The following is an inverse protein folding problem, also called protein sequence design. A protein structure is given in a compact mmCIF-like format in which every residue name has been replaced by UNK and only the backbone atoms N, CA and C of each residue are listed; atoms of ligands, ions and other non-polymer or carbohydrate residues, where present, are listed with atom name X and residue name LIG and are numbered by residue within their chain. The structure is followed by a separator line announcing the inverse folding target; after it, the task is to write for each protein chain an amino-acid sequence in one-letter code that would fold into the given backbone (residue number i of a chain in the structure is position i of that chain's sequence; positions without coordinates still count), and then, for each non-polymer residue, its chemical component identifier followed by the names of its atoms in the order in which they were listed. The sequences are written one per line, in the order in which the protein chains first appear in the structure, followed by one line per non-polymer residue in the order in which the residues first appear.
data_IF_877175900051
#
_entry.id   IF_877175900051
#
_cell.length_a   1.000
_cell.length_b   1.000
_cell.length_c   1.000
_cell.angle_alpha   90.00
_cell.angle_beta   90.00
_cell.angle_gamma   90.00
#
_symmetry.space_group_name_H-M   'P 1'
#
loop_
_entity.id
_entity.type
_entity.pdbx_description
1 polymer ?
#
# COMPACT_ATOMS: atom_id res chain seq x y z
N UNK A 1 -29.49 -5.70 20.06
CA UNK A 1 -28.69 -4.41 19.20
C UNK A 1 -28.32 -3.64 19.80
N UNK A 2 -28.34 -2.87 21.21
CA UNK A 2 -27.80 -1.63 22.06
C UNK A 2 -26.61 -2.36 22.93
N UNK A 3 -26.20 -3.13 22.86
CA UNK A 3 -25.11 -3.50 24.03
C UNK A 3 -23.83 -3.34 23.02
N UNK A 4 -23.85 -4.17 21.64
CA UNK A 4 -22.52 -4.38 20.31
C UNK A 4 -21.80 -2.73 20.26
N UNK A 5 -22.85 -2.02 20.16
CA UNK A 5 -22.25 -0.23 19.88
C UNK A 5 -21.05 0.34 21.09
N UNK A 6 -20.81 0.07 21.72
CA UNK A 6 -20.04 0.38 23.09
C UNK A 6 -18.88 -0.52 23.29
N UNK A 7 -18.22 -1.55 22.88
CA UNK A 7 -17.20 -2.83 23.15
C UNK A 7 -16.42 -3.06 22.13
N UNK A 8 -16.89 -2.18 20.96
CA UNK A 8 -15.49 -2.61 19.86
C UNK A 8 -15.62 -4.20 19.21
N UNK A 9 -16.31 -5.18 20.04
CA UNK A 9 -16.21 -6.36 19.40
C UNK A 9 -16.83 -7.12 18.84
N UNK A 10 -16.43 -6.95 16.98
CA UNK A 10 -16.78 -7.21 16.17
C UNK A 10 -16.75 -8.82 15.89
N UNK A 11 -16.16 -9.42 16.78
CA UNK A 11 -15.90 -11.47 16.66
C UNK A 11 -17.05 -11.78 17.28
N UNK A 12 -18.12 -11.27 17.12
CA UNK A 12 -19.36 -12.95 17.08
C UNK A 12 -20.35 -13.14 16.52
N UNK A 13 -20.46 -14.39 15.40
CA UNK A 13 -21.78 -14.79 14.71
C UNK A 13 -21.72 -14.22 13.30
N UNK A 14 -20.50 -14.93 12.75
CA UNK A 14 -21.04 -14.74 11.02
C UNK A 14 -20.00 -14.13 10.39
N UNK A 15 -18.60 -14.93 9.94
CA UNK A 15 -18.75 -15.29 8.74
C UNK A 15 -17.31 -14.01 7.85
N UNK A 16 -16.59 -13.35 8.52
CA UNK A 16 -15.64 -12.57 8.11
C UNK A 16 -14.42 -11.92 9.02
N UNK A 17 -13.33 -12.50 8.56
CA UNK A 17 -11.97 -11.81 9.42
C UNK A 17 -11.73 -10.58 8.99
N UNK A 18 -12.10 -9.89 9.60
CA UNK A 18 -11.05 -8.47 9.25
C UNK A 18 -9.94 -8.72 9.87
N UNK A 19 -8.90 -7.67 9.15
CA UNK A 19 -7.80 -7.94 9.31
C UNK A 19 -7.46 -6.35 10.64
N UNK A 20 -8.42 -5.46 10.20
CA UNK A 20 -7.59 -3.82 11.08
C UNK A 20 -8.75 -3.36 11.67
N UNK A 21 -9.39 -3.41 12.98
CA UNK A 21 -10.33 -2.93 13.50
C UNK A 21 -10.94 -1.77 12.85
N UNK A 22 -11.37 -1.35 12.94
CA UNK A 22 -12.65 -0.15 12.69
C UNK A 22 -11.39 1.48 13.81
N UNK A 23 -11.48 0.76 15.35
CA UNK A 23 -10.99 1.36 15.93
C UNK A 23 -9.33 2.03 16.16
N UNK A 24 -8.56 1.21 15.17
CA UNK A 24 -7.03 1.25 15.58
C UNK A 24 -7.27 2.17 13.45
N UNK A 25 -7.61 2.02 12.87
CA UNK A 25 -7.90 2.66 11.91
C UNK A 25 -8.25 4.29 12.32
N UNK A 26 -9.31 4.52 13.06
CA UNK A 26 -9.68 5.64 13.26
C UNK A 26 -8.93 6.63 14.02
N UNK A 27 -7.89 5.82 15.34
CA UNK A 27 -7.03 6.36 16.14
C UNK A 27 -5.62 6.76 14.87
N UNK A 28 -5.36 6.19 14.20
CA UNK A 28 -4.34 6.26 13.23
C UNK A 28 -4.45 7.92 12.04
N UNK A 29 -6.03 8.29 12.24
CA UNK A 29 -6.33 9.26 10.78
C UNK A 29 -6.42 10.39 12.31
N UNK A 30 -6.27 10.44 13.42
CA UNK A 30 -6.60 11.10 14.72
C UNK A 30 -4.63 11.77 15.01
N UNK A 31 -3.75 10.67 14.64
CA UNK A 31 -2.53 10.31 15.09
C UNK A 31 -1.84 11.52 14.51
N UNK A 32 -1.12 12.11 15.37
CA UNK A 32 -0.07 13.54 15.14
C UNK A 32 1.48 12.69 15.24
N UNK A 33 2.14 12.05 14.46
CA UNK A 33 3.38 11.85 14.43
C UNK A 33 4.27 12.31 13.33
N UNK A 34 5.55 13.10 14.08
CA UNK A 34 6.38 13.53 13.41
C UNK A 34 6.51 13.27 12.05
N UNK A 35 7.09 14.29 10.91
CA UNK A 35 7.25 14.15 9.61
C UNK A 35 8.81 13.76 9.79
N UNK A 36 9.74 12.67 9.96
CA UNK A 36 11.27 12.73 9.89
C UNK A 36 11.40 11.43 9.74
N UNK A 37 12.86 11.47 9.19
CA UNK A 37 14.02 10.39 8.57
C UNK A 37 13.45 10.77 6.56
N UNK A 38 13.04 9.59 6.09
CA UNK A 38 13.20 9.50 4.59
C UNK A 38 11.83 9.55 3.95
N UNK A 39 11.64 9.64 2.91
CA UNK A 39 10.60 9.67 2.10
C UNK A 39 10.47 7.76 1.82
N UNK A 40 9.24 7.66 1.21
CA UNK A 40 8.88 6.66 1.00
C UNK A 40 7.69 6.58 0.15
N UNK A 41 7.56 6.01 -1.22
CA UNK A 41 6.59 6.00 -2.28
C UNK A 41 5.89 4.32 -2.24
N UNK A 42 5.12 4.29 -2.20
CA UNK A 42 3.81 3.17 -2.70
C UNK A 42 3.15 3.16 -3.82
N UNK A 43 3.09 2.66 -4.82
CA UNK A 43 2.18 2.76 -5.75
C UNK A 43 1.89 1.17 -6.31
N UNK A 44 0.36 1.49 -6.26
CA UNK A 44 -0.72 0.26 -7.09
C UNK A 44 -0.64 0.99 -8.43
N UNK A 45 -0.57 -0.17 -9.75
CA UNK A 45 -0.87 0.71 -11.00
C UNK A 45 -2.38 -0.29 -11.17
N UNK A 46 -3.41 0.29 -11.74
CA UNK A 46 -4.73 -0.18 -12.63
C UNK A 46 -4.44 0.36 -13.98
N UNK A 47 -5.29 -0.44 -14.82
CA UNK A 47 -4.60 -0.32 -16.47
C UNK A 47 -6.09 -0.37 -16.80
N UNK A 48 -6.78 0.27 -17.44
CA UNK A 48 -7.76 0.88 -18.00
C UNK A 48 -9.00 0.29 -16.79
N UNK A 49 -10.53 0.47 -17.17
CA UNK A 49 -11.58 -0.37 -16.37
C UNK A 49 -11.42 1.11 -14.86
N UNK A 50 -12.52 0.56 -14.19
CA UNK A 50 -13.10 1.00 -13.25
C UNK A 50 -12.22 1.28 -12.01
N UNK A 51 -10.91 0.17 -11.94
CA UNK A 51 -9.80 0.44 -11.23
C UNK A 51 -9.24 1.54 -10.97
N UNK A 52 -8.30 1.88 -9.64
CA UNK A 52 -8.07 3.19 -9.76
C UNK A 52 -5.80 3.21 -9.59
N UNK A 53 -5.66 3.79 -10.83
CA UNK A 53 -4.35 3.88 -9.88
C UNK A 53 -4.42 4.72 -8.39
N UNK A 54 -3.24 4.32 -8.02
CA UNK A 54 -2.89 5.30 -6.36
C UNK A 54 -1.45 5.45 -5.62
N UNK A 55 -0.81 6.37 -5.60
CA UNK A 55 -0.04 6.34 -5.59
C UNK A 55 0.01 7.12 -3.61
N UNK A 56 1.23 6.40 -2.78
CA UNK A 56 0.51 7.20 -1.26
C UNK A 56 2.50 7.41 -0.91
N UNK A 57 2.68 8.94 -0.43
CA UNK A 57 3.96 9.46 0.21
C UNK A 57 3.75 9.18 1.51
N UNK A 58 4.58 8.87 2.00
CA UNK A 58 5.06 8.86 3.61
C UNK A 58 6.73 9.79 3.79
N UNK A 59 6.55 10.23 5.02
CA UNK A 59 7.48 11.03 5.93
C UNK A 59 7.83 9.74 6.76
N UNK A 60 8.94 9.15 7.17
CA UNK A 60 9.01 8.11 8.15
C UNK A 60 7.53 7.78 8.32
N UNK A 61 6.86 7.24 9.33
CA UNK A 61 5.91 6.57 9.72
C UNK A 61 4.55 8.07 9.45
N UNK A 62 4.42 9.04 9.03
CA UNK A 62 3.51 9.27 8.73
C UNK A 62 3.19 9.64 7.03
N UNK A 63 2.04 9.37 6.28
CA UNK A 63 1.57 9.16 5.57
C UNK A 63 1.54 10.77 5.11
N UNK A 64 2.20 11.53 4.08
CA UNK A 64 2.41 12.57 4.09
C UNK A 64 1.38 13.24 2.89
N UNK A 65 1.40 12.20 1.84
CA UNK A 65 -0.07 13.03 0.39
C UNK A 65 -0.47 11.67 0.08
N UNK A 66 -1.68 11.15 -0.53
CA UNK A 66 -1.97 10.26 -1.50
C UNK A 66 -2.73 10.86 -2.62
N UNK A 67 -2.36 10.15 -3.66
CA UNK A 67 -2.73 10.63 -5.57
C UNK A 67 -3.29 9.02 -5.91
N UNK A 68 -4.19 9.95 -6.71
CA UNK A 68 -5.08 8.87 -7.14
C UNK A 68 -5.48 9.41 -9.04
N UNK A 69 -5.03 8.55 -9.87
CA UNK A 69 -5.58 8.65 -11.55
C UNK A 69 -6.34 7.18 -11.98
N UNK A 70 -7.27 7.23 -12.71
CA UNK A 70 -8.06 6.48 -13.84
C UNK A 70 -7.95 6.94 -15.51
N UNK A 71 -8.36 5.61 -15.89
CA UNK A 71 -8.23 5.61 -17.12
C UNK A 71 -7.16 5.67 -18.26
N UNK A 72 -5.79 5.64 -17.27
CA UNK A 72 -4.67 5.80 -18.37
C UNK A 72 -3.88 4.42 -18.42
N UNK A 73 -3.00 4.59 -19.63
CA UNK A 73 -1.98 3.64 -20.10
C UNK A 73 -0.93 3.66 -19.31
N UNK A 74 -0.18 2.80 -19.70
CA UNK A 74 1.43 2.45 -18.66
C UNK A 74 2.34 3.52 -18.65
N UNK A 75 2.10 4.48 -20.09
CA UNK A 75 3.41 5.25 -20.29
C UNK A 75 2.59 6.43 -19.82
N UNK A 76 1.58 7.01 -19.41
CA UNK A 76 0.93 8.25 -18.82
C UNK A 76 1.41 7.56 -16.71
N UNK A 77 0.87 6.73 -16.86
CA UNK A 77 0.83 6.27 -15.36
C UNK A 77 2.47 6.38 -14.91
N UNK A 78 3.70 5.64 -16.18
CA UNK A 78 4.88 6.16 -15.39
C UNK A 78 5.68 7.84 -15.51
N UNK A 79 4.86 8.57 -16.27
CA UNK A 79 4.61 10.24 -16.02
C UNK A 79 4.25 10.39 -14.58
N UNK A 80 3.21 9.98 -14.55
CA UNK A 80 2.41 10.58 -13.18
C UNK A 80 3.32 10.28 -11.90
N UNK A 81 3.82 8.94 -11.89
CA UNK A 81 4.54 8.26 -10.95
C UNK A 81 6.06 8.57 -10.81
N UNK A 82 6.77 9.44 -12.07
CA UNK A 82 7.84 10.18 -12.21
C UNK A 82 7.41 11.77 -12.04
N UNK A 83 6.55 11.84 -11.69
CA UNK A 83 6.55 13.53 -11.34
C UNK A 83 6.40 13.61 -10.07
N UNK A 84 5.65 12.80 -9.42
CA UNK A 84 5.25 12.27 -7.68
C UNK A 84 6.77 11.62 -7.29
N UNK A 85 7.31 11.42 -7.60
CA UNK A 85 9.24 10.93 -7.57
C UNK A 85 9.78 11.95 -7.69
N UNK A 86 9.72 12.87 -8.44
CA UNK A 86 10.46 14.81 -8.62
C UNK A 86 10.41 15.23 -7.91
N UNK A 87 8.79 15.42 -7.39
CA UNK A 87 8.56 16.28 -6.36
C UNK A 87 8.94 15.94 -5.09
N UNK A 88 8.28 14.90 -4.86
CA UNK A 88 9.03 14.03 -2.86
C UNK A 88 10.16 13.63 -3.23
N UNK A 89 10.79 13.37 -4.10
CA UNK A 89 12.25 12.81 -3.85
C UNK A 89 12.51 11.43 -2.75
N UNK A 90 11.66 10.61 -3.09
CA UNK A 90 11.61 9.47 -2.08
C UNK A 90 13.00 8.71 -2.22
N UNK A 91 13.64 7.90 -0.89
CA UNK A 91 14.54 7.36 -0.83
C UNK A 91 14.27 5.65 -1.43
N UNK A 92 12.94 5.55 -1.44
CA UNK A 92 12.57 3.96 -1.70
C UNK A 92 10.88 4.28 -2.58
N UNK A 93 11.16 3.45 -4.02
CA UNK A 93 9.91 4.03 -4.83
C UNK A 93 9.60 2.63 -4.87
N UNK A 94 8.02 1.65 -4.07
CA UNK A 94 8.04 0.27 -4.65
C UNK A 94 6.52 0.42 -5.71
N UNK A 95 6.59 -0.24 -6.35
CA UNK A 95 5.73 -0.16 -7.30
C UNK A 95 5.17 -1.65 -7.89
N UNK A 96 3.44 -2.34 -7.54
CA UNK A 96 3.14 -3.53 -7.90
C UNK A 96 2.86 -3.68 -9.01
N UNK A 97 3.48 -5.29 -9.62
CA UNK A 97 4.04 -5.79 -10.71
C UNK A 97 3.49 -6.86 -11.06
N UNK A 98 2.47 -7.03 -10.22
CA UNK A 98 1.33 -8.47 -10.79
C UNK A 98 0.54 -7.86 -11.98
N UNK A 99 0.48 -6.66 -11.65
CA UNK A 99 -0.74 -6.62 -13.26
C UNK A 99 -0.16 -5.11 -14.20
N UNK A 100 -0.41 -4.28 -14.44
CA UNK A 100 0.33 -3.79 -15.35
C UNK A 100 1.82 -2.51 -14.99
N UNK A 101 2.08 -2.62 -13.84
CA UNK A 101 3.31 -1.79 -12.90
C UNK A 101 4.59 -2.15 -13.50
N UNK A 102 4.28 -3.65 -14.02
CA UNK A 102 6.14 -3.91 -14.93
C UNK A 102 6.26 -2.80 -15.53
N UNK A 103 5.38 -2.54 -16.46
CA UNK A 103 5.60 -1.62 -17.60
C UNK A 103 5.86 -0.24 -17.02
N UNK A 104 5.12 0.24 -16.04
CA UNK A 104 5.45 1.33 -15.35
C UNK A 104 7.21 1.05 -15.08
N UNK A 105 7.47 0.14 -14.25
CA UNK A 105 8.50 0.18 -13.61
C UNK A 105 10.11 -0.02 -14.88
N UNK A 106 9.44 -0.43 -15.96
CA UNK A 106 10.54 -0.57 -16.98
C UNK A 106 10.77 0.71 -17.41
N UNK A 107 9.69 1.30 -17.58
CA UNK A 107 9.36 2.93 -18.37
C UNK A 107 10.44 3.84 -16.96
N UNK A 108 10.43 3.57 -15.80
CA UNK A 108 10.54 4.32 -14.84
C UNK A 108 12.52 4.41 -14.98
N UNK A 109 12.64 2.92 -15.29
CA UNK A 109 14.24 2.97 -15.25
C UNK A 109 14.59 3.39 -16.48
N UNK A 110 14.08 3.51 -17.52
CA UNK A 110 14.44 3.97 -18.82
C UNK A 110 14.59 5.52 -18.43
N UNK A 111 14.12 5.69 -17.77
CA UNK A 111 14.02 7.71 -17.21
C UNK A 111 15.00 7.85 -16.26
N UNK A 112 15.87 6.36 -16.20
CA UNK A 112 17.09 6.81 -14.83
C UNK A 112 16.38 6.99 -13.40
N UNK A 113 15.28 6.20 -13.38
CA UNK A 113 14.63 6.15 -11.77
C UNK A 113 15.03 5.29 -11.06
N UNK A 114 15.17 5.10 -9.99
CA UNK A 114 15.54 4.19 -9.34
C UNK A 114 14.18 3.22 -8.76
N UNK A 115 14.12 2.22 -8.96
CA UNK A 115 12.41 1.98 -8.10
C UNK A 115 12.54 0.54 -8.34
N UNK A 116 11.68 -0.01 -7.18
CA UNK A 116 11.50 -1.35 -6.66
C UNK A 116 10.52 -2.29 -7.53
N UNK A 117 10.18 -3.10 -8.30
CA UNK A 117 9.25 -3.82 -8.41
C UNK A 117 8.79 -5.08 -7.57
N UNK A 118 7.63 -4.93 -6.75
CA UNK A 118 7.32 -5.57 -5.83
C UNK A 118 6.18 -6.73 -6.34
N UNK A 119 6.36 -8.26 -6.85
CA UNK A 119 5.44 -8.87 -6.78
C UNK A 119 4.75 -9.50 -5.15
N UNK A 120 3.83 -9.10 -5.41
CA UNK A 120 2.67 -8.99 -4.20
C UNK A 120 2.23 -10.35 -4.07
N UNK A 121 2.21 -11.61 -5.15
CA UNK A 121 1.60 -13.29 -5.00
C UNK A 121 2.84 -13.74 -5.19
N UNK A 122 4.53 -13.25 -4.91
CA UNK A 122 5.41 -13.53 -4.79
C UNK A 122 5.27 -14.31 -3.76
N UNK A 123 6.95 -14.89 -3.58
CA UNK A 123 7.03 -15.56 -1.80
C UNK A 123 7.20 -14.60 -0.96
N UNK A 124 6.67 -14.92 0.29
CA UNK A 124 6.87 -13.92 1.24
C UNK A 124 8.25 -14.24 1.84
N UNK A 125 9.04 -13.32 2.86
CA UNK A 125 10.15 -13.50 3.15
C UNK A 125 10.06 -14.03 4.57
N UNK A 126 8.45 -14.13 5.56
CA UNK A 126 8.61 -14.91 6.60
C UNK A 126 7.67 -16.06 6.14
N UNK A 127 8.43 -17.28 6.48
CA UNK A 127 7.35 -18.25 6.15
C UNK A 127 5.71 -18.52 6.87
N UNK A 128 5.95 -17.98 7.79
CA UNK A 128 4.28 -17.34 8.49
C UNK A 128 3.04 -16.88 7.54
N UNK A 129 3.68 -16.44 6.43
CA UNK A 129 2.68 -15.48 5.55
C UNK A 129 2.83 -16.42 3.97
N UNK A 130 1.53 -16.51 3.52
CA UNK A 130 1.64 -17.04 2.38
C UNK A 130 2.19 -16.45 0.97
N UNK A 131 1.88 -15.31 1.07
CA UNK A 131 2.98 -14.56 0.01
C UNK A 131 3.09 -13.59 0.48
N UNK A 132 4.33 -12.66 -0.41
CA UNK A 132 4.25 -11.01 -0.37
C UNK A 132 2.94 -10.05 0.11
N UNK A 133 1.94 -9.99 -0.46
CA UNK A 133 0.99 -9.12 -0.18
C UNK A 133 0.51 -9.95 1.33
N UNK A 134 0.21 -10.77 1.87
CA UNK A 134 -0.04 -11.36 3.14
C UNK A 134 0.79 -10.78 4.27
N UNK A 135 1.96 -10.79 3.78
CA UNK A 135 3.77 -9.86 4.88
C UNK A 135 3.20 -8.53 4.75
N UNK A 136 3.34 -7.95 3.87
CA UNK A 136 3.05 -6.50 3.86
C UNK A 136 1.24 -5.95 4.78
N UNK A 137 0.63 -6.74 4.14
CA UNK A 137 -0.41 -6.39 4.98
C UNK A 137 -0.63 -6.64 6.34
N UNK A 138 -0.19 -7.70 7.01
CA UNK A 138 0.49 -7.87 8.25
C UNK A 138 1.09 -7.27 9.35
N UNK A 139 2.45 -6.84 8.76
CA UNK A 139 3.38 -5.63 8.62
C UNK A 139 2.50 -4.63 9.50
N UNK A 140 1.65 -4.28 8.33
CA UNK A 140 0.97 -2.91 8.33
C UNK A 140 0.15 -3.05 9.34
N UNK A 141 -0.37 -3.80 9.43
CA UNK A 141 -1.62 -4.00 10.99
C UNK A 141 -0.81 -3.71 12.20
N UNK A 142 0.62 -4.43 12.31
CA UNK A 142 0.97 -4.33 13.74
C UNK A 142 1.51 -2.78 13.64
N UNK A 143 1.93 -1.88 12.96
CA UNK A 143 2.04 -0.83 12.96
C UNK A 143 0.92 0.19 13.33
N UNK A 144 -0.70 -0.50 12.90
CA UNK A 144 -1.62 0.78 13.32
C UNK A 144 -1.39 -0.05 14.75
N UNK A 145 -1.72 -1.22 15.29
CA UNK A 145 -1.83 -1.77 16.74
C UNK A 145 -1.24 -1.09 17.58
N UNK A 146 0.37 -1.15 17.05
CA UNK A 146 1.34 -0.28 17.91
C UNK A 146 0.92 1.35 17.68
N UNK A 147 0.29 1.98 17.28
CA UNK A 147 0.01 3.15 17.19
C UNK A 147 1.51 4.38 16.44
N UNK A 148 2.30 3.49 15.72
CA UNK A 148 3.37 3.94 14.75
C UNK A 148 3.32 4.15 13.71
N UNK A 149 1.88 4.24 13.07
CA UNK A 149 1.44 4.51 11.73
C UNK A 149 0.54 6.12 12.18
N UNK A 150 0.82 6.89 10.93
CA UNK A 150 -0.45 8.27 10.87
C UNK A 150 -0.84 7.78 9.58
N UNK A 151 -2.22 8.17 9.27
CA UNK A 151 -2.42 8.55 7.82
C UNK A 151 -3.29 9.67 7.57
N UNK A 152 -3.87 10.08 6.85
CA UNK A 152 -4.79 11.01 6.38
C UNK A 152 -6.40 10.95 6.71
N UNK A 153 -7.09 11.76 7.13
CA UNK A 153 -8.39 11.40 7.23
C UNK A 153 -9.22 11.35 5.93
N UNK A 154 -8.75 10.11 5.10
CA UNK A 154 -9.09 10.24 3.51
C UNK A 154 -10.35 8.63 3.23
N UNK A 155 -11.54 9.15 3.24
CA UNK A 155 -12.25 7.52 3.28
C UNK A 155 -12.25 6.68 2.13
N UNK A 156 -12.01 7.13 1.14
CA UNK A 156 -11.32 5.37 0.69
C UNK A 156 -10.66 4.69 1.15
N UNK A 157 -9.46 5.29 1.52
CA UNK A 157 -8.23 4.79 2.37
C UNK A 157 -8.63 4.05 3.32
N UNK A 158 -9.59 4.70 4.83
CA UNK A 158 -9.65 4.26 5.81
C UNK A 158 -11.09 3.22 5.08
N UNK A 159 -12.15 3.42 4.81
CA UNK A 159 -12.97 2.30 4.05
C UNK A 159 -12.39 0.54 4.03
N UNK A 160 -11.36 0.93 2.44
CA UNK A 160 -10.29 -0.39 2.09
C UNK A 160 -9.65 -0.57 3.34
N UNK A 161 -9.17 -0.26 3.86
CA UNK A 161 -8.83 -0.96 5.34
C UNK A 161 -9.77 -1.41 6.00
N UNK A 162 -10.53 -1.05 6.72
CA UNK A 162 -11.53 -1.57 7.25
C UNK A 162 -11.85 -2.83 6.17
N UNK A 163 -12.45 -2.72 5.11
CA UNK A 163 -12.74 -3.96 3.91
C UNK A 163 -11.57 -5.29 4.20
N UNK A 164 -10.23 -5.01 4.15
CA UNK A 164 -9.33 -5.84 4.18
C UNK A 164 -9.85 -7.30 5.31
N UNK A 165 -9.78 -8.25 4.36
CA UNK A 165 -10.12 -9.43 4.90
C UNK A 165 -8.89 -10.69 5.12
N UNK A 166 -8.44 -11.18 6.06
CA UNK A 166 -7.40 -12.49 5.97
C UNK A 166 -8.24 -13.95 6.22
N UNK A 167 -7.43 -14.73 5.57
CA UNK A 167 -7.86 -15.51 5.93
C UNK A 167 -6.79 -16.93 6.03
N UNK A 168 -6.49 -18.11 6.04
CA UNK A 168 -5.44 -19.18 6.04
C UNK A 168 -5.12 -20.19 4.73
N UNK A 169 -3.68 -19.95 4.28
CA UNK A 169 -4.05 -21.27 3.24
C UNK A 169 -4.34 -22.32 3.53
N UNK A 170 -4.43 -23.09 2.70
CA UNK A 170 -4.24 -25.04 2.72
C UNK A 170 -2.87 -25.37 3.68
N UNK A 171 -1.66 -24.51 4.07
CA UNK A 171 -1.08 -25.13 4.85
C UNK A 171 -0.89 -24.82 5.95
N UNK A 172 -1.59 -23.55 6.33
CA UNK A 172 -2.00 -23.05 7.44
C UNK A 172 -1.47 -21.33 7.54
N UNK A 173 -0.49 -21.11 6.41
CA UNK A 173 0.04 -19.79 6.36
C UNK A 173 -1.10 -18.61 6.33
N UNK A 174 -0.42 -17.73 6.83
CA UNK A 174 -1.73 -16.08 7.19
C UNK A 174 -1.69 -16.02 5.49
N UNK A 175 -3.20 -15.51 5.00
CA UNK A 175 -3.02 -14.88 3.89
C UNK A 175 -4.16 -13.86 3.76
N UNK A 176 -4.12 -12.71 2.66
CA UNK A 176 -5.04 -12.29 2.63
C UNK A 176 -6.19 -12.59 1.37
N UNK A 177 -7.24 -12.27 1.47
CA UNK A 177 -8.28 -12.43 0.16
C UNK A 177 -7.99 -11.90 -0.50
N UNK A 178 -7.75 -12.59 -1.88
CA UNK A 178 -7.46 -11.87 -3.27
C UNK A 178 -8.16 -11.18 -3.72
N UNK A 179 -7.80 -10.16 -4.43
CA UNK A 179 -8.11 -9.38 -5.14
C UNK A 179 -9.52 -9.74 -5.96
N UNK A 180 -9.60 -10.70 -6.94
CA UNK A 180 -10.16 -12.03 -7.47
C UNK A 180 -11.23 -12.61 -6.37
N UNK A 181 -11.44 -13.07 -5.14
CA UNK A 181 -12.24 -13.19 -4.24
C UNK A 181 -13.25 -11.51 -4.14
N UNK A 182 -12.50 -11.03 -3.39
CA UNK A 182 -13.02 -9.46 -3.40
C UNK A 182 -14.02 -9.07 -4.42
N UNK A 183 -13.29 -9.02 -5.69
CA UNK A 183 -14.27 -9.19 -6.92
C UNK A 183 -15.98 -9.73 -7.03
N UNK A 184 -15.35 -11.38 -6.67
CA UNK A 184 -16.39 -12.32 -6.55
C UNK A 184 -17.30 -11.67 -5.84
N UNK A 185 -17.12 -11.18 -4.46
CA UNK A 185 -18.58 -11.17 -3.32
C UNK A 185 -18.51 -9.58 -3.70
N UNK A 186 -18.35 -8.87 -4.55
CA UNK A 186 -19.06 -7.41 -4.80
C UNK A 186 -18.09 -6.47 -4.35
N UNK A 187 -16.58 -6.64 -3.83
CA UNK A 187 -16.10 -5.75 -3.00
C UNK A 187 -15.53 -4.96 -4.75
N UNK A 188 -15.06 -3.65 -4.55
CA UNK A 188 -14.21 -3.52 -5.40
C UNK A 188 -12.64 -3.52 -5.07
N UNK A 189 -11.68 -3.23 -5.54
CA UNK A 189 -10.07 -3.54 -5.23
C UNK A 189 -9.63 -2.52 -4.51
N UNK A 190 -9.11 -2.96 -3.65
CA UNK A 190 -8.36 -2.01 -2.34
C UNK A 190 -7.30 -1.65 -2.61
N UNK A 191 -7.00 -0.64 -3.90
CA UNK A 191 -5.87 -0.32 -4.27
C UNK A 191 -5.25 0.98 -3.53
N UNK A 192 -5.93 1.46 -2.35
CA UNK A 192 -5.28 2.72 -1.53
C UNK A 192 -4.77 1.91 0.13
N UNK A 193 -5.43 0.38 -0.20
CA UNK A 193 -4.66 0.33 0.88
C UNK A 193 -3.48 -0.54 0.30
N UNK A 194 -3.73 -1.24 -0.79
CA UNK A 194 -2.27 -1.70 -1.52
C UNK A 194 -1.18 -1.12 -1.76
N UNK A 195 -1.21 0.53 -2.15
CA UNK A 195 -0.27 1.26 -1.77
C UNK A 195 0.37 1.89 -0.82
N UNK A 196 -0.76 1.85 0.60
CA UNK A 196 -0.32 2.17 1.59
C UNK A 196 0.55 1.27 2.03
N UNK A 197 0.63 -0.25 1.71
CA UNK A 197 0.94 -1.44 1.81
C UNK A 197 2.41 -1.37 1.45
N UNK A 198 2.41 -1.30 0.12
CA UNK A 198 3.18 -1.13 -0.41
C UNK A 198 4.37 0.00 -0.08
N UNK A 199 3.69 1.05 0.47
CA UNK A 199 4.50 2.23 0.64
C UNK A 199 5.67 2.03 2.14
N UNK A 200 4.69 0.74 3.08
CA UNK A 200 5.15 0.44 4.15
C UNK A 200 6.02 -0.39 3.90
N UNK A 201 6.25 -1.08 2.97
CA UNK A 201 7.33 -2.28 2.54
C UNK A 201 8.40 -1.89 2.63
N UNK A 202 8.85 -1.76 3.42
CA UNK A 202 10.78 -2.07 3.39
C UNK A 202 11.41 -3.18 2.50
N UNK A 203 11.70 -3.44 1.85
CA UNK A 203 12.52 -4.06 0.70
C UNK A 203 14.34 -3.55 1.68
N UNK A 204 14.68 -4.15 2.63
CA UNK A 204 16.00 -4.25 3.13
C UNK A 204 16.39 -2.88 4.06
N UNK A 205 17.59 -3.70 5.38
CA UNK A 205 17.83 -2.69 6.04
C UNK A 205 19.10 -1.68 5.75
N UNK A 206 18.84 -0.34 6.44
CA UNK A 206 19.91 0.82 6.29
C UNK A 206 20.71 0.38 5.06
N UNK A 207 20.74 1.91 4.67
CA UNK A 207 21.28 3.21 3.70
C UNK A 207 22.00 2.28 1.94
N UNK A 208 21.64 3.14 1.48
CA UNK A 208 22.59 3.68 0.58
C UNK A 208 22.51 4.86 -0.22
N UNK A 209 23.21 6.42 -0.32
CA UNK A 209 22.98 7.12 -0.56
C UNK A 209 22.64 7.47 -2.39
N UNK A 210 21.14 7.59 -2.84
CA UNK A 210 21.35 8.05 -4.14
C UNK A 210 20.65 9.51 -3.99
N UNK A 211 22.13 10.08 -4.82
CA UNK A 211 21.53 11.59 -5.28
C UNK A 211 23.11 11.31 -5.99
N UNK A 212 23.23 10.34 -7.00
CA UNK A 212 24.03 10.66 -8.14
C UNK A 212 23.69 11.89 -9.09
N UNK A 213 24.65 12.44 -9.09
CA UNK A 213 24.22 13.64 -9.69
C UNK A 213 23.77 13.46 -11.36
N UNK A 214 23.05 13.73 -11.56
CA UNK A 214 22.53 14.21 -13.24
C UNK A 214 21.00 14.67 -13.34
N UNK A 215 20.10 15.63 -12.60
CA UNK A 215 19.35 15.69 -13.30
C UNK A 215 19.32 17.15 -14.11
N UNK A 216 19.88 17.10 -15.55
CA UNK A 216 20.55 18.24 -16.18
C UNK A 216 20.38 18.41 -17.11
N UNK A 217 19.55 17.24 -17.50
CA UNK A 217 19.07 17.06 -19.27
C UNK A 217 17.66 16.97 -19.20
N UNK A 218 16.45 17.70 -19.33
CA UNK A 218 15.43 17.70 -20.03
C UNK A 218 15.63 19.08 -19.57
N UNK A 219 15.61 20.51 -20.92
CA UNK A 219 14.99 21.47 -20.50
C UNK A 219 13.60 21.33 -21.48
#
# INVERSE_FOLDING_TARGET
MAKALIDGDWDIEGGANYLFPYSVIREATLRLLPRKGFKYLGVDIARYGDDESVAIVRHGNTVSDVYNWMGTDTMESALRVFDIIREHNPAVVNIDVIGPGSGVVDKLRELGVKCNGVNASGKARNPDYHNARAEMFWRLRDLFEQGFISIPDHSKLTSQLAGIKYTFAANGTKAIVSKEEMRKSGSKSPDYADALALAFYSTTPAFNRIVSKSFTRYR
#
